data_IF_054409953718
#
_entry.id   IF_054409953718
#
_cell.length_a   1.000
_cell.length_b   1.000
_cell.length_c   1.000
_cell.angle_alpha   90.00
_cell.angle_beta   90.00
_cell.angle_gamma   90.00
#
_symmetry.space_group_name_H-M   'P 1'
#
loop_
_entity.id
_entity.type
_entity.pdbx_description
1 polymer ?
#
# COMPACT_ATOMS: atom_id res chain seq x y z
N UNK A 1 -42.35 69.41 14.40
CA UNK A 1 -42.00 68.50 15.18
C UNK A 1 -42.32 67.37 15.06
N UNK A 2 -41.89 66.27 15.13
CA UNK A 2 -41.85 64.64 15.17
C UNK A 2 -40.37 64.49 13.90
N UNK A 3 -39.64 63.50 15.19
CA UNK A 3 -38.05 63.02 14.70
C UNK A 3 -38.93 61.47 14.33
N UNK A 4 -38.78 61.13 12.63
CA UNK A 4 -38.92 59.77 12.62
C UNK A 4 -37.44 58.94 12.28
N UNK A 5 -36.98 58.25 13.67
CA UNK A 5 -35.65 57.31 13.36
C UNK A 5 -35.60 56.47 12.15
N UNK A 6 -34.02 56.25 12.14
CA UNK A 6 -34.70 55.62 10.79
C UNK A 6 -34.14 53.87 11.73
N UNK A 7 -34.92 52.69 10.57
CA UNK A 7 -34.53 51.55 11.04
C UNK A 7 -33.20 50.52 10.73
N UNK A 8 -32.16 50.43 10.96
CA UNK A 8 -30.93 50.25 11.09
C UNK A 8 -31.40 47.99 10.81
N UNK A 9 -31.66 47.46 9.35
CA UNK A 9 -31.43 46.01 9.11
C UNK A 9 -30.40 45.76 9.42
N UNK A 10 -30.16 45.11 9.82
CA UNK A 10 -28.73 44.28 10.09
C UNK A 10 -28.60 42.78 9.33
N UNK A 11 -27.93 43.15 8.35
CA UNK A 11 -27.85 42.07 7.56
C UNK A 11 -26.64 41.22 8.09
N UNK A 12 -27.21 40.17 8.17
CA UNK A 12 -26.55 38.67 8.60
C UNK A 12 -26.36 38.01 7.48
N UNK A 13 -24.81 37.89 7.50
CA UNK A 13 -23.93 37.00 6.33
C UNK A 13 -23.53 36.05 6.66
N UNK A 14 -24.29 34.99 6.69
CA UNK A 14 -24.25 33.72 6.89
C UNK A 14 -23.07 33.02 5.76
N UNK A 15 -21.48 32.95 6.62
CA UNK A 15 -20.25 32.59 6.23
C UNK A 15 -20.58 31.24 6.01
N UNK A 16 -20.93 30.37 4.80
CA UNK A 16 -20.70 28.96 4.70
C UNK A 16 -19.66 28.30 4.87
N UNK A 17 -18.92 27.79 5.60
CA UNK A 17 -17.92 26.62 5.98
C UNK A 17 -18.20 25.96 5.62
N UNK A 18 -17.63 25.95 3.87
CA UNK A 18 -17.82 24.53 2.67
C UNK A 18 -16.60 23.44 4.14
N UNK A 19 -17.06 22.78 4.52
CA UNK A 19 -16.34 21.52 5.29
C UNK A 19 -16.35 20.42 3.70
N UNK A 20 -14.29 20.93 3.30
CA UNK A 20 -13.94 19.97 2.61
C UNK A 20 -13.34 18.53 2.94
N UNK A 21 -14.59 17.62 2.96
CA UNK A 21 -14.54 16.35 3.21
C UNK A 21 -13.36 15.80 2.39
N UNK A 22 -12.13 15.74 3.26
CA UNK A 22 -10.63 14.85 2.64
C UNK A 22 -11.11 13.89 2.92
N UNK A 23 -11.17 13.16 1.75
CA UNK A 23 -11.24 11.40 1.56
C UNK A 23 -10.05 11.21 1.93
N UNK A 24 -9.81 10.62 3.38
CA UNK A 24 -8.54 9.31 3.56
C UNK A 24 -8.48 8.03 2.66
N UNK A 25 -8.16 8.29 1.83
CA UNK A 25 -7.79 7.00 1.54
C UNK A 25 -7.14 6.21 1.82
N UNK A 26 -7.90 5.28 3.30
CA UNK A 26 -7.11 3.88 4.21
C UNK A 26 -6.62 3.25 3.16
N UNK A 27 -5.12 3.72 3.00
CA UNK A 27 -4.07 2.38 2.56
C UNK A 27 -4.55 1.45 3.69
N UNK A 28 -4.88 0.29 3.17
CA UNK A 28 -4.85 -0.83 3.89
C UNK A 28 -3.69 -1.34 3.78
N UNK A 29 -2.61 -0.72 5.32
CA UNK A 29 -1.64 -1.56 5.06
C UNK A 29 -1.38 -3.11 5.00
N UNK A 30 -1.03 -3.62 4.86
CA UNK A 30 -0.65 -4.72 4.96
C UNK A 30 -0.88 -5.58 6.22
N UNK A 31 -2.00 -6.49 6.20
CA UNK A 31 -2.58 -7.09 6.78
C UNK A 31 -1.86 -7.80 7.94
N UNK A 32 -1.44 -7.41 8.88
CA UNK A 32 -0.83 -7.96 10.35
C UNK A 32 -1.15 -10.12 10.86
N UNK A 33 -0.84 -10.59 11.41
CA UNK A 33 -1.36 -11.78 11.79
C UNK A 33 -0.25 -12.29 13.09
N UNK A 34 -1.35 -12.96 13.86
CA UNK A 34 -0.76 -13.14 15.65
C UNK A 34 0.00 -14.68 14.91
N UNK A 35 0.72 -14.96 15.94
CA UNK A 35 1.40 -15.70 15.85
C UNK A 35 1.76 -15.89 17.49
N UNK A 36 0.68 -16.80 17.90
CA UNK A 36 0.69 -16.74 19.21
C UNK A 36 0.10 -15.75 20.02
N UNK A 37 0.89 -15.19 20.73
CA UNK A 37 0.64 -13.81 21.51
C UNK A 37 1.25 -12.83 20.82
N UNK A 38 2.65 -12.87 19.74
CA UNK A 38 3.04 -12.04 19.05
C UNK A 38 2.56 -11.64 17.81
N UNK A 39 2.55 -10.39 17.27
CA UNK A 39 1.84 -9.61 15.92
C UNK A 39 2.92 -9.62 14.92
N UNK A 40 2.77 -10.31 13.78
CA UNK A 40 3.77 -9.95 12.92
C UNK A 40 3.23 -8.84 11.98
N UNK A 41 3.76 -7.77 11.42
CA UNK A 41 3.05 -6.99 10.36
C UNK A 41 4.10 -6.41 9.32
N UNK A 42 3.93 -5.92 8.36
CA UNK A 42 4.47 -5.45 6.97
C UNK A 42 5.18 -4.48 7.48
N UNK A 43 6.69 -5.01 6.47
CA UNK A 43 8.10 -4.42 6.66
C UNK A 43 8.63 -5.60 7.84
N UNK A 44 8.04 -6.77 8.32
CA UNK A 44 9.06 -7.61 8.94
C UNK A 44 10.10 -8.31 7.84
N UNK A 45 11.13 -8.80 8.59
CA UNK A 45 11.95 -9.65 7.17
C UNK A 45 11.37 -11.47 7.46
N UNK A 46 12.15 -11.86 6.77
CA UNK A 46 11.63 -12.94 6.82
C UNK A 46 12.56 -14.21 8.02
N UNK A 47 13.27 -13.22 8.71
CA UNK A 47 14.22 -13.74 9.75
C UNK A 47 13.10 -13.77 11.27
N UNK A 48 12.49 -11.96 11.03
CA UNK A 48 11.43 -12.01 12.39
C UNK A 48 10.18 -12.86 12.37
N UNK A 49 9.51 -12.93 10.96
CA UNK A 49 8.68 -13.62 11.09
C UNK A 49 8.67 -14.99 11.37
N UNK A 50 9.97 -16.12 10.83
CA UNK A 50 10.59 -17.50 11.15
C UNK A 50 11.01 -17.37 12.54
N UNK A 51 11.30 -16.48 13.32
CA UNK A 51 11.86 -16.33 14.37
C UNK A 51 10.20 -16.14 16.02
N UNK A 52 9.30 -15.64 14.99
CA UNK A 52 7.92 -15.96 15.84
C UNK A 52 6.69 -16.77 15.45
N UNK A 53 6.62 -16.63 14.73
CA UNK A 53 5.70 -18.08 13.87
C UNK A 53 6.49 -19.80 13.64
N UNK A 54 7.52 -19.82 13.87
CA UNK A 54 8.46 -20.93 13.18
C UNK A 54 8.41 -20.90 12.23
N UNK A 55 8.76 -22.04 11.65
CA UNK A 55 9.10 -22.96 10.09
C UNK A 55 7.44 -22.80 9.62
N UNK A 56 7.61 -22.00 7.94
CA UNK A 56 6.08 -22.34 7.31
C UNK A 56 5.91 -23.96 7.08
N UNK A 57 4.86 -24.32 6.44
CA UNK A 57 4.42 -25.57 6.38
C UNK A 57 5.15 -25.46 4.45
N UNK A 58 5.02 -24.62 4.05
CA UNK A 58 5.45 -24.26 2.34
C UNK A 58 5.79 -23.21 2.46
N UNK A 59 7.30 -23.00 1.41
CA UNK A 59 8.04 -21.83 1.29
C UNK A 59 8.57 -21.90 -0.35
N UNK A 60 8.24 -21.12 -1.45
CA UNK A 60 8.44 -21.03 -2.07
C UNK A 60 9.29 -19.85 -2.93
N UNK A 61 10.24 -19.57 -3.36
CA UNK A 61 11.41 -18.65 -3.86
C UNK A 61 11.07 -18.18 -5.57
N UNK A 62 11.02 -17.54 -5.88
CA UNK A 62 11.16 -16.55 -7.45
C UNK A 62 11.73 -15.44 -7.38
N UNK A 63 11.83 -15.01 -9.05
CA UNK A 63 12.61 -13.77 -9.13
C UNK A 63 11.77 -13.50 -10.37
N UNK A 64 10.99 -11.90 -10.04
CA UNK A 64 10.49 -12.08 -11.53
C UNK A 64 11.15 -10.01 -11.82
N UNK A 65 11.05 -10.08 -12.63
CA UNK A 65 11.93 -9.03 -13.40
C UNK A 65 10.58 -7.87 -13.61
N UNK A 66 10.33 -6.63 -12.82
CA UNK A 66 9.91 -5.84 -12.91
C UNK A 66 10.47 -4.23 -14.22
N UNK A 67 9.57 -4.56 -15.36
CA UNK A 67 9.68 -3.40 -16.48
C UNK A 67 9.29 -2.08 -15.57
N UNK A 68 9.70 -0.68 -15.21
CA UNK A 68 8.92 0.26 -15.62
C UNK A 68 9.35 1.62 -16.47
N UNK A 69 8.37 1.92 -17.23
CA UNK A 69 8.18 3.28 -17.86
C UNK A 69 8.18 3.88 -17.30
N UNK A 70 9.20 5.19 -17.63
CA UNK A 70 9.17 6.39 -16.90
C UNK A 70 9.58 7.42 -18.56
N UNK A 71 8.82 8.51 -18.69
CA UNK A 71 8.63 9.88 -19.35
C UNK A 71 9.71 10.69 -18.76
N UNK A 72 10.80 11.20 -19.71
CA UNK A 72 11.93 11.81 -19.54
C UNK A 72 11.99 13.01 -19.98
N UNK A 73 12.57 14.20 -20.02
CA UNK A 73 12.39 15.31 -20.70
C UNK A 73 14.00 14.82 -21.21
N UNK A 74 14.62 15.33 -22.35
CA UNK A 74 15.92 15.35 -23.21
C UNK A 74 15.94 16.63 -24.04
N UNK A 75 17.04 16.76 -24.32
CA UNK A 75 17.33 17.59 -25.36
C UNK A 75 16.60 17.36 -26.53
N UNK A 76 16.03 17.96 -27.52
CA UNK A 76 15.66 17.93 -28.39
C UNK A 76 17.05 17.05 -29.57
N UNK A 77 16.72 16.36 -30.85
CA UNK A 77 17.54 16.10 -31.72
C UNK A 77 17.66 17.18 -33.00
N UNK A 78 19.15 17.55 -33.43
CA UNK A 78 18.72 18.70 -34.36
C UNK A 78 17.96 19.13 -35.45
N UNK A 79 16.81 18.10 -35.86
CA UNK A 79 16.02 18.17 -36.74
C UNK A 79 14.69 18.53 -36.02
N UNK A 80 14.27 18.36 -34.88
CA UNK A 80 13.05 18.61 -34.01
C UNK A 80 13.22 19.96 -33.44
N UNK A 81 14.06 20.91 -33.82
CA UNK A 81 14.23 22.17 -33.02
C UNK A 81 12.82 23.10 -33.34
N UNK A 82 11.49 22.94 -32.33
CA UNK A 82 10.92 24.00 -32.37
C UNK A 82 10.65 24.39 -30.39
N UNK A 83 10.98 23.52 -29.66
CA UNK A 83 10.92 23.52 -28.01
C UNK A 83 12.16 23.61 -27.08
N UNK A 84 13.36 22.98 -27.52
CA UNK A 84 14.64 22.71 -26.72
C UNK A 84 14.50 21.55 -26.24
N UNK A 85 13.31 21.02 -25.57
CA UNK A 85 12.77 19.81 -24.87
C UNK A 85 11.73 18.76 -25.24
N UNK A 86 11.66 17.71 -25.65
CA UNK A 86 11.74 16.38 -25.72
C UNK A 86 11.11 15.35 -24.82
N UNK A 87 10.28 14.90 -24.86
CA UNK A 87 9.62 13.79 -24.30
C UNK A 87 10.23 13.09 -24.25
N UNK A 88 11.19 11.36 -24.05
CA UNK A 88 11.37 10.41 -24.57
C UNK A 88 10.81 9.30 -23.04
N UNK A 89 10.70 8.10 -23.54
CA UNK A 89 10.30 6.95 -22.36
C UNK A 89 11.55 6.23 -22.17
N UNK A 90 11.98 5.83 -21.11
CA UNK A 90 12.65 5.25 -20.53
C UNK A 90 12.42 4.18 -19.82
N UNK A 91 12.70 2.59 -20.43
CA UNK A 91 12.66 1.70 -19.25
C UNK A 91 13.80 1.56 -18.22
N UNK A 92 13.44 0.88 -17.27
CA UNK A 92 14.43 0.57 -16.08
C UNK A 92 13.37 -0.89 -15.96
N UNK A 93 14.29 -1.88 -16.10
CA UNK A 93 14.20 -2.91 -15.46
C UNK A 93 14.43 -3.59 -14.28
N UNK A 94 13.84 -4.00 -13.04
CA UNK A 94 14.81 -4.15 -11.87
C UNK A 94 14.01 -5.91 -11.33
N UNK A 95 14.93 -6.77 -10.97
CA UNK A 95 14.42 -7.78 -10.17
C UNK A 95 14.10 -7.50 -8.83
N UNK A 96 13.09 -8.35 -8.60
CA UNK A 96 12.66 -8.07 -7.63
C UNK A 96 12.38 -9.70 -6.98
N UNK A 97 12.86 -9.82 -5.60
CA UNK A 97 13.04 -10.82 -5.15
C UNK A 97 11.67 -11.74 -4.24
N UNK A 98 10.93 -12.65 -4.39
CA UNK A 98 9.66 -13.20 -3.93
C UNK A 98 9.83 -14.12 -3.44
N UNK A 99 9.33 -14.09 -2.11
CA UNK A 99 9.08 -15.48 -0.96
C UNK A 99 7.82 -15.03 -0.53
N UNK A 100 7.04 -16.66 -1.16
CA UNK A 100 5.68 -17.08 -0.99
C UNK A 100 6.08 -18.16 0.61
N UNK A 101 5.04 -17.67 1.46
CA UNK A 101 5.16 -18.72 2.45
C UNK A 101 3.76 -18.96 2.70
N UNK A 102 3.63 -20.47 3.23
CA UNK A 102 2.45 -20.77 3.71
C UNK A 102 2.15 -21.37 5.52
N UNK A 103 1.89 -21.34 5.99
CA UNK A 103 1.12 -21.52 7.44
C UNK A 103 -0.11 -22.17 7.51
N UNK A 104 -0.32 -23.51 7.93
CA UNK A 104 -1.45 -24.09 8.34
C UNK A 104 -1.52 -24.67 9.94
N UNK A 105 -1.75 -23.81 10.63
CA UNK A 105 -2.06 -23.46 11.77
C UNK A 105 -3.39 -24.91 12.18
N UNK A 106 -3.72 -25.53 11.47
CA UNK A 106 -4.53 -26.90 11.93
C UNK A 106 -6.39 -26.51 11.60
N UNK A 107 -7.16 -27.38 11.52
CA UNK A 107 -8.20 -27.47 10.77
C UNK A 107 -9.32 -26.47 11.20
N UNK A 108 -9.06 -25.77 12.61
CA UNK A 108 -9.84 -24.65 13.27
C UNK A 108 -9.39 -23.51 13.24
N UNK A 109 -8.46 -23.57 12.40
CA UNK A 109 -7.23 -22.14 11.85
C UNK A 109 -7.40 -22.16 10.40
N UNK A 110 -7.19 -20.56 10.04
CA UNK A 110 -7.26 -20.02 8.42
C UNK A 110 -5.89 -20.32 8.01
N UNK A 111 -5.85 -20.74 7.12
CA UNK A 111 -4.58 -21.01 6.57
C UNK A 111 -4.23 -19.60 6.38
N UNK A 112 -2.81 -19.06 6.58
CA UNK A 112 -2.15 -17.78 6.12
C UNK A 112 -0.99 -17.79 5.23
N UNK A 113 -1.38 -17.22 3.91
CA UNK A 113 -0.62 -16.84 2.36
C UNK A 113 0.62 -15.59 3.23
N UNK A 114 1.84 -15.51 3.24
CA UNK A 114 2.90 -14.60 3.34
C UNK A 114 3.28 -14.49 2.14
N UNK A 115 3.74 -13.29 1.66
CA UNK A 115 4.27 -12.67 0.31
C UNK A 115 5.68 -11.67 0.90
N UNK A 116 6.46 -11.77 0.64
CA UNK A 116 7.48 -11.50 1.14
C UNK A 116 8.51 -10.53 -0.33
N UNK A 117 8.53 -9.54 -0.59
CA UNK A 117 8.80 -8.55 -1.50
C UNK A 117 10.31 -8.11 -0.99
N UNK A 118 11.45 -8.39 -1.82
CA UNK A 118 13.23 -8.21 -1.11
C UNK A 118 13.09 -8.71 0.27
N UNK A 119 12.80 -9.31 0.66
CA UNK A 119 13.10 -10.05 1.97
C UNK A 119 12.17 -9.56 2.94
N UNK A 120 11.33 -8.86 2.78
CA UNK A 120 10.14 -8.07 4.07
C UNK A 120 8.62 -8.44 3.09
N UNK A 121 8.19 -8.60 4.17
CA UNK A 121 6.62 -9.18 4.46
C UNK A 121 5.97 -7.94 3.57
N UNK A 122 5.21 -8.10 2.47
CA UNK A 122 4.73 -7.40 1.80
C UNK A 122 3.36 -7.54 1.60
N UNK A 123 2.60 -8.75 2.09
CA UNK A 123 0.97 -8.82 2.31
C UNK A 123 0.80 -10.27 3.10
N UNK A 124 -0.41 -10.33 3.65
CA UNK A 124 -0.93 -11.71 4.18
C UNK A 124 -2.09 -11.75 3.96
N UNK A 125 -2.40 -13.03 3.84
CA UNK A 125 -3.81 -13.20 3.09
C UNK A 125 -4.32 -14.32 3.74
N UNK A 126 -5.33 -14.70 3.77
CA UNK A 126 -6.44 -15.74 4.79
C UNK A 126 -7.07 -16.39 3.46
N UNK A 127 -6.63 -18.01 4.18
CA UNK A 127 -6.83 -18.63 2.97
C UNK A 127 -8.22 -19.09 3.59
N UNK A 128 -8.50 -20.74 3.07
CA UNK A 128 -9.59 -21.37 4.03
C UNK A 128 -9.47 -22.34 5.15
N UNK A 129 -9.97 -22.90 5.63
CA UNK A 129 -9.32 -23.60 7.32
C UNK A 129 -8.15 -24.53 6.66
N UNK A 130 -7.59 -24.91 7.70
CA UNK A 130 -6.23 -25.62 7.81
C UNK A 130 -6.59 -27.37 7.28
N UNK A 131 -5.92 -27.77 7.32
CA UNK A 131 -6.21 -29.12 6.79
C UNK A 131 -4.74 -30.21 7.83
N UNK A 132 -3.93 -29.46 8.81
CA UNK A 132 -3.42 -30.48 9.60
C UNK A 132 -4.14 -30.96 10.34
N UNK A 133 -3.49 -32.20 11.11
CA UNK A 133 -4.42 -32.52 12.33
C UNK A 133 -3.29 -31.94 13.83
N UNK A 134 -3.82 -31.40 14.33
CA UNK A 134 -3.15 -30.78 15.80
C UNK A 134 -2.39 -31.89 16.63
N UNK A 135 -1.17 -31.62 16.87
CA UNK A 135 -0.43 -33.25 17.10
C UNK A 135 -0.23 -32.27 18.56
#
# INVERSE_FOLDING_TARGET
>A
MRRLAPSWLLALSAAGLAASAGLLVAHAGPDGMYCGSRLISGGDTLYQVRSVCGEPDDAQHRIETRTVRRRVRVPCERHQRRSGQCEATVEHSTDVVIDDWTYDFGRQRFIRYLTFLDGRLASVQTGGYGSRDDR
#
